data_IF_026364721404
#
_entry.id   IF_026364721404
#
_cell.length_a   1.000
_cell.length_b   1.000
_cell.length_c   1.000
_cell.angle_alpha   90.00
_cell.angle_beta   90.00
_cell.angle_gamma   90.00
#
_symmetry.space_group_name_H-M   'P 1'
#
loop_
_entity.id
_entity.type
_entity.pdbx_description
1 polymer ?
#
# COMPACT_ATOMS: atom_id res chain seq x y z
N UNK A 1 -39.82 33.15 42.14
CA UNK A 1 -39.75 31.96 40.93
C UNK A 1 -40.14 32.07 39.58
N UNK A 2 -39.43 32.49 38.77
CA UNK A 2 -39.33 32.08 36.96
C UNK A 2 -39.73 30.82 36.91
N UNK A 3 -40.39 30.21 36.59
CA UNK A 3 -40.54 28.97 35.99
C UNK A 3 -40.07 29.32 34.11
N UNK A 4 -39.03 28.75 33.69
CA UNK A 4 -38.50 29.01 32.96
C UNK A 4 -39.28 27.93 32.02
N UNK A 5 -40.59 28.06 30.67
CA UNK A 5 -40.99 27.33 29.36
C UNK A 5 -39.95 26.31 28.90
N UNK A 6 -39.48 25.22 29.27
CA UNK A 6 -39.21 24.49 28.50
C UNK A 6 -39.83 24.45 26.80
N UNK A 7 -39.44 24.63 25.78
CA UNK A 7 -39.92 24.64 24.95
C UNK A 7 -39.59 22.92 24.11
N UNK A 8 -40.14 21.83 23.94
CA UNK A 8 -40.45 20.92 23.47
C UNK A 8 -40.00 21.17 22.15
N UNK A 9 -38.84 20.24 21.52
CA UNK A 9 -39.54 19.16 19.57
C UNK A 9 -40.53 19.06 19.62
N UNK A 10 -40.78 19.65 18.00
CA UNK A 10 -41.89 18.88 17.30
C UNK A 10 -41.80 17.73 16.71
N UNK A 11 -42.56 17.13 16.53
CA UNK A 11 -42.11 15.67 15.51
C UNK A 11 -42.36 16.01 14.39
N UNK A 12 -42.85 17.01 13.37
CA UNK A 12 -42.31 17.61 12.22
C UNK A 12 -41.03 18.04 12.49
N UNK A 13 -40.52 19.00 13.15
CA UNK A 13 -39.33 19.43 12.90
C UNK A 13 -37.85 18.58 13.01
N UNK A 14 -38.43 17.27 13.85
CA UNK A 14 -37.34 16.19 14.23
C UNK A 14 -37.02 15.44 12.72
N UNK A 15 -38.74 15.27 11.81
CA UNK A 15 -38.67 14.91 10.75
C UNK A 15 -38.09 15.12 9.82
N UNK A 16 -38.12 16.63 9.61
CA UNK A 16 -37.08 17.63 8.92
C UNK A 16 -35.82 17.54 8.86
N UNK A 17 -35.11 17.54 10.17
CA UNK A 17 -33.98 17.27 10.36
C UNK A 17 -33.27 16.03 9.54
N UNK A 18 -34.28 15.00 10.50
CA UNK A 18 -33.59 13.76 9.95
C UNK A 18 -33.43 13.33 8.22
N UNK A 19 -34.75 14.05 7.66
CA UNK A 19 -34.43 14.05 6.19
C UNK A 19 -33.37 15.02 5.28
N UNK A 20 -32.93 15.89 6.32
CA UNK A 20 -31.85 16.95 5.57
C UNK A 20 -30.68 16.32 5.96
N UNK A 21 -30.24 15.54 6.92
CA UNK A 21 -29.48 14.65 7.45
C UNK A 21 -29.11 13.56 6.76
N UNK A 22 -30.04 12.54 6.19
CA UNK A 22 -30.19 11.59 5.62
C UNK A 22 -29.89 11.90 3.66
N UNK A 23 -29.94 12.86 3.23
CA UNK A 23 -30.03 13.37 1.69
C UNK A 23 -28.44 13.93 2.14
N UNK A 24 -27.64 14.48 3.07
CA UNK A 24 -26.19 15.15 3.26
C UNK A 24 -25.39 14.15 3.16
N UNK A 25 -25.72 13.03 4.10
CA UNK A 25 -25.33 11.31 4.11
C UNK A 25 -25.03 11.00 2.88
N UNK A 26 -26.09 10.43 2.35
CA UNK A 26 -26.04 10.25 1.13
C UNK A 26 -24.31 10.29 -0.06
N UNK A 27 -24.33 12.12 -0.17
CA UNK A 27 -23.86 12.47 -1.17
C UNK A 27 -22.44 12.30 0.37
N UNK A 28 -22.10 12.39 1.20
CA UNK A 28 -20.75 12.99 1.69
C UNK A 28 -20.02 11.58 2.04
N UNK A 29 -20.61 10.59 1.97
CA UNK A 29 -20.46 8.66 2.25
C UNK A 29 -19.65 8.25 1.36
N UNK A 30 -19.77 8.38 0.02
CA UNK A 30 -19.33 7.95 -1.09
C UNK A 30 -17.77 8.43 -1.05
N UNK A 31 -18.33 9.85 -1.02
CA UNK A 31 -16.89 11.26 -1.47
C UNK A 31 -15.73 10.50 0.12
N UNK A 32 -16.37 10.48 1.35
CA UNK A 32 -15.18 10.30 2.23
C UNK A 32 -14.28 9.04 1.77
N UNK A 33 -15.30 7.74 1.56
CA UNK A 33 -14.55 7.07 1.25
C UNK A 33 -13.41 6.61 0.40
N UNK A 34 -13.39 7.16 -1.20
CA UNK A 34 -13.07 7.65 -1.97
C UNK A 34 -11.70 8.24 -1.82
N UNK A 35 -11.92 9.57 -0.44
CA UNK A 35 -10.52 9.99 -0.08
C UNK A 35 -9.48 9.26 0.68
N UNK A 36 -10.40 8.53 1.53
CA UNK A 36 -9.17 7.70 2.41
C UNK A 36 -8.98 6.84 1.52
N UNK A 37 -9.40 5.93 0.19
CA UNK A 37 -8.94 5.41 -0.29
C UNK A 37 -7.57 5.96 -1.41
N UNK A 38 -7.62 6.99 -1.34
CA UNK A 38 -6.68 8.35 -2.16
C UNK A 38 -5.20 8.21 -1.19
N UNK A 39 -6.00 8.21 -0.20
CA UNK A 39 -5.23 8.70 1.20
C UNK A 39 -4.41 7.02 1.31
N UNK A 40 -4.74 6.50 1.26
CA UNK A 40 -3.98 4.96 1.45
C UNK A 40 -3.18 4.95 0.50
N UNK A 41 -3.77 4.70 -1.35
CA UNK A 41 -2.56 4.06 -2.08
C UNK A 41 -1.42 5.18 -2.58
N UNK A 42 -1.71 6.70 -1.69
CA UNK A 42 -0.73 7.36 -1.28
C UNK A 42 0.79 7.29 -0.40
N UNK A 43 0.00 6.02 0.88
CA UNK A 43 0.75 5.72 1.77
C UNK A 43 1.47 4.76 0.96
N UNK A 44 0.58 3.93 0.50
CA UNK A 44 1.52 2.88 -0.37
C UNK A 44 2.26 3.05 -1.19
N UNK A 45 2.53 4.21 -1.91
CA UNK A 45 3.81 4.54 -3.24
C UNK A 45 4.79 5.07 -2.59
N UNK A 46 4.40 6.10 -1.39
CA UNK A 46 5.50 6.39 -0.62
C UNK A 46 6.29 5.62 0.14
N UNK A 47 5.79 4.55 1.12
CA UNK A 47 6.53 3.18 1.33
C UNK A 47 7.38 2.61 -0.01
N UNK A 48 6.86 2.32 -0.48
CA UNK A 48 7.82 1.61 -2.03
C UNK A 48 8.77 2.37 -2.16
N UNK A 49 8.69 4.12 -2.64
CA UNK A 49 9.81 4.86 -2.92
C UNK A 49 10.70 4.62 -1.73
N UNK A 50 10.18 4.76 -0.32
CA UNK A 50 11.25 4.36 0.98
C UNK A 50 12.01 2.83 0.97
N UNK A 51 11.39 2.23 0.74
CA UNK A 51 11.94 0.47 0.51
C UNK A 51 13.31 0.73 -0.44
N UNK A 52 12.33 1.22 -1.73
CA UNK A 52 13.44 1.11 -2.71
C UNK A 52 14.84 1.71 -2.72
N UNK A 53 14.52 2.93 -2.05
CA UNK A 53 15.80 3.77 -1.23
C UNK A 53 16.68 2.93 -0.55
N UNK A 54 16.36 2.26 0.51
CA UNK A 54 16.71 0.92 1.41
C UNK A 54 17.51 -0.28 0.54
N UNK A 55 16.69 -0.36 -0.48
CA UNK A 55 17.45 -1.31 -1.25
C UNK A 55 18.33 -1.18 -2.07
N UNK A 56 18.05 0.31 -2.69
CA UNK A 56 19.62 0.86 -3.31
C UNK A 56 20.90 0.84 -2.16
N UNK A 57 20.58 1.03 -1.13
CA UNK A 57 21.80 1.52 -0.17
C UNK A 57 21.56 0.07 0.59
N UNK A 58 21.37 -1.36 0.92
CA UNK A 58 21.93 -2.43 0.92
C UNK A 58 22.55 -2.98 -0.48
N UNK A 59 22.01 -2.47 -1.72
CA UNK A 59 22.65 -3.12 -3.24
C UNK A 59 24.42 -2.70 -2.98
N UNK A 60 24.74 -0.91 -2.63
CA UNK A 60 25.97 -1.02 -2.88
C UNK A 60 26.58 -0.76 -1.26
N UNK A 61 25.94 -2.03 -0.41
CA UNK A 61 26.67 -2.89 1.01
C UNK A 61 26.92 -4.06 0.42
N UNK A 62 26.26 -4.93 0.05
CA UNK A 62 26.12 -5.99 -0.48
C UNK A 62 25.96 -6.83 -1.87
N UNK A 63 26.10 -5.72 -2.75
CA UNK A 63 26.42 -6.34 -4.21
C UNK A 63 25.32 -7.16 -4.58
N UNK A 64 23.71 -6.66 -4.11
CA UNK A 64 23.04 -7.58 -4.09
C UNK A 64 22.08 -7.14 -3.51
N UNK A 65 20.61 -6.91 -4.50
CA UNK A 65 18.68 -6.67 -3.92
C UNK A 65 18.54 -7.78 -2.84
N UNK A 66 17.64 -7.60 -1.68
CA UNK A 66 17.03 -8.79 -0.69
C UNK A 66 16.07 -8.74 -1.49
N UNK A 67 15.65 -9.91 -1.59
CA UNK A 67 14.49 -10.54 -1.69
C UNK A 67 13.74 -11.18 -0.35
N UNK A 68 12.35 -10.71 -0.61
CA UNK A 68 11.51 -11.12 0.76
C UNK A 68 9.99 -11.06 0.37
N UNK A 69 9.45 -12.13 1.35
CA UNK A 69 8.01 -12.34 1.19
C UNK A 69 7.22 -11.27 2.56
N UNK A 70 6.04 -11.37 2.26
CA UNK A 70 5.37 -10.91 4.15
C UNK A 70 4.27 -11.55 4.11
N UNK A 71 3.52 -11.84 5.07
CA UNK A 71 2.96 -12.64 5.36
C UNK A 71 2.35 -12.15 6.55
N UNK A 72 0.98 -11.67 6.42
CA UNK A 72 0.48 -11.32 8.18
C UNK A 72 1.16 -9.76 8.96
N UNK A 73 2.24 -9.33 8.07
CA UNK A 73 2.81 -8.63 9.18
C UNK A 73 4.45 -9.00 9.20
N UNK A 74 5.10 -10.41 8.65
CA UNK A 74 6.25 -10.88 8.92
C UNK A 74 6.72 -10.81 7.71
N UNK A 75 7.82 -10.35 7.81
CA UNK A 75 8.85 -10.60 6.23
C UNK A 75 9.91 -11.43 6.75
N UNK A 76 9.86 -12.63 5.83
CA UNK A 76 10.67 -13.50 5.41
C UNK A 76 11.60 -13.34 4.47
N UNK A 77 12.88 -13.64 4.45
CA UNK A 77 14.00 -13.46 3.47
C UNK A 77 13.74 -14.21 2.48
N UNK A 78 13.92 -14.27 0.91
CA UNK A 78 14.09 -15.27 -0.28
C UNK A 78 14.96 -15.74 -0.84
N UNK A 79 15.29 -16.74 -0.74
CA UNK A 79 16.73 -17.24 -1.04
C UNK A 79 17.06 -16.49 -2.99
N UNK A 80 18.39 -15.89 -3.36
CA UNK A 80 18.40 -15.06 -4.13
C UNK A 80 17.47 -15.39 -5.46
N UNK A 81 17.51 -15.17 -6.63
CA UNK A 81 17.05 -15.49 -7.77
C UNK A 81 17.99 -14.94 -8.66
N UNK A 82 18.79 -15.89 -10.21
CA UNK A 82 19.23 -17.06 -9.65
C UNK A 82 19.81 -17.58 -8.90
N UNK A 83 19.88 -18.70 -8.05
CA UNK A 83 20.16 -19.48 -6.80
C UNK A 83 22.00 -18.80 -6.68
N UNK A 84 22.16 -18.62 -8.26
CA UNK A 84 23.75 -18.44 -8.53
C UNK A 84 24.19 -16.64 -7.85
N UNK A 85 22.93 -16.35 -7.79
CA UNK A 85 23.37 -14.44 -7.72
C UNK A 85 23.67 -14.47 -6.38
N UNK A 86 24.49 -13.72 -5.97
CA UNK A 86 24.94 -12.89 -4.96
C UNK A 86 25.39 -13.50 -3.99
N UNK A 87 26.10 -14.48 -4.41
CA UNK A 87 26.84 -16.09 -3.88
C UNK A 87 26.23 -17.01 -3.05
N UNK A 88 25.19 -17.11 -4.13
CA UNK A 88 24.14 -17.84 -3.37
C UNK A 88 23.79 -18.18 -1.88
N UNK A 89 23.61 -16.71 -1.08
CA UNK A 89 23.53 -16.69 0.33
C UNK A 89 22.31 -15.93 0.85
N UNK A 90 21.36 -16.54 1.32
CA UNK A 90 20.25 -16.27 2.06
C UNK A 90 20.31 -15.52 3.11
N UNK A 91 19.89 -14.00 2.97
CA UNK A 91 20.16 -13.42 4.31
C UNK A 91 19.36 -13.98 5.59
N UNK A 92 19.44 -13.98 7.04
CA UNK A 92 19.28 -14.03 7.62
C UNK A 92 17.93 -13.07 8.36
N UNK A 93 17.70 -12.31 8.03
CA UNK A 93 16.61 -10.86 8.19
C UNK A 93 16.24 -10.17 7.45
N UNK A 94 15.19 -9.60 7.19
CA UNK A 94 14.80 -8.58 6.56
C UNK A 94 15.40 -6.98 7.39
N UNK A 95 16.14 -5.70 7.06
CA UNK A 95 16.55 -4.98 7.48
C UNK A 95 15.85 -3.70 7.35
N UNK A 96 14.66 -3.76 6.91
CA UNK A 96 13.85 -2.93 6.07
C UNK A 96 12.33 -2.86 6.89
N UNK A 97 12.14 -1.87 6.61
CA UNK A 97 10.69 -1.64 7.18
C UNK A 97 9.31 -1.98 6.25
N UNK A 98 8.47 -3.26 5.97
CA UNK A 98 7.94 -3.89 5.85
C UNK A 98 6.40 -3.05 5.69
N UNK A 99 5.93 -2.07 5.50
CA UNK A 99 4.73 -1.96 6.00
C UNK A 99 4.68 -0.30 5.92
N UNK A 100 3.34 0.19 5.35
CA UNK A 100 3.18 1.65 5.12
C UNK A 100 2.90 2.27 6.48
N UNK A 101 2.89 3.54 6.52
CA UNK A 101 2.87 4.40 7.36
C UNK A 101 3.33 4.36 8.65
N UNK A 102 3.33 5.12 10.27
CA UNK A 102 4.29 4.96 11.00
C UNK A 102 3.82 4.47 12.23
N UNK A 103 2.50 3.88 11.93
CA UNK A 103 1.94 2.43 13.00
C UNK A 103 3.25 1.40 12.99
N UNK A 104 2.34 0.13 13.01
CA UNK A 104 2.53 -1.26 13.21
C UNK A 104 2.22 -1.66 11.81
N UNK A 105 2.69 -3.12 11.34
CA UNK A 105 1.89 -3.80 10.29
C UNK A 105 0.36 -4.20 10.43
N UNK A 106 -0.03 -4.31 11.95
CA UNK A 106 -1.45 -4.70 11.96
C UNK A 106 -2.34 -3.40 11.69
N UNK A 107 -1.87 -2.35 11.63
CA UNK A 107 -2.93 -1.27 11.49
C UNK A 107 -1.85 -0.56 9.93
N UNK A 108 -1.12 -1.19 9.55
CA UNK A 108 -1.39 -0.61 7.96
C UNK A 108 -1.77 -0.79 6.85
N UNK A 109 -1.72 -0.15 5.83
CA UNK A 109 -2.11 0.02 4.74
C UNK A 109 -2.20 -0.81 3.42
N UNK A 110 -0.15 -1.46 3.93
CA UNK A 110 0.08 -2.06 2.63
C UNK A 110 0.66 -2.62 3.37
N UNK A 111 1.25 -3.88 3.17
CA UNK A 111 2.19 -4.87 3.19
C UNK A 111 3.08 -5.03 2.53
N UNK A 112 4.89 -4.89 2.68
CA UNK A 112 5.84 -4.52 1.56
C UNK A 112 6.47 -5.91 1.20
N UNK A 113 6.64 -6.62 0.40
CA UNK A 113 7.51 -7.44 0.12
C UNK A 113 8.56 -7.28 -1.14
N UNK A 114 9.50 -7.46 -1.40
CA UNK A 114 10.07 -7.61 -2.75
C UNK A 114 11.02 -9.00 -3.49
N UNK A 115 10.73 -8.57 -4.73
CA UNK A 115 10.87 -9.56 -5.96
C UNK A 115 11.85 -9.38 -6.98
N UNK A 116 12.25 -10.49 -7.67
CA UNK A 116 13.39 -9.36 -8.89
C UNK A 116 12.08 -9.01 -10.04
N UNK A 117 12.65 -8.79 -10.95
CA UNK A 117 11.88 -8.48 -11.75
C UNK A 117 11.52 -9.13 -13.16
N UNK A 118 10.26 -8.72 -13.54
CA UNK A 118 9.96 -9.30 -14.82
C UNK A 118 10.89 -9.31 -16.25
N UNK A 119 11.60 -10.03 -16.90
CA UNK A 119 12.64 -9.94 -18.11
C UNK A 119 11.79 -10.37 -19.00
N UNK A 120 11.89 -10.54 -20.42
CA UNK A 120 11.70 -10.56 -21.31
C UNK A 120 10.75 -11.89 -21.79
N UNK A 121 9.37 -12.59 -21.72
CA UNK A 121 9.05 -13.38 -21.86
C UNK A 121 8.37 -13.83 -20.38
N UNK A 122 8.77 -15.06 -20.55
CA UNK A 122 8.33 -15.48 -18.80
C UNK A 122 9.66 -15.48 -17.63
N UNK A 123 10.77 -15.17 -18.59
CA UNK A 123 12.33 -15.30 -17.59
C UNK A 123 11.62 -14.11 -16.79
N UNK A 124 12.55 -13.76 -15.70
CA UNK A 124 12.80 -12.82 -14.73
C UNK A 124 14.59 -12.37 -14.40
N UNK A 125 14.64 -11.67 -14.46
CA UNK A 125 16.18 -10.61 -14.28
C UNK A 125 16.56 -11.15 -12.70
N UNK A 126 18.11 -11.42 -12.79
CA UNK A 126 18.81 -11.59 -11.74
C UNK A 126 18.20 -10.44 -10.37
N UNK A 127 18.13 -11.35 -9.39
CA UNK A 127 17.74 -9.92 -8.24
C UNK A 127 19.49 -9.16 -7.84
N UNK A 128 20.31 -9.63 -8.46
CA UNK A 128 21.69 -8.62 -8.50
C UNK A 128 21.79 -7.47 -9.40
N UNK A 129 21.01 -7.68 -10.13
CA UNK A 129 20.79 -6.73 -11.75
C UNK A 129 19.42 -5.67 -11.31
N UNK A 130 18.08 -6.44 -10.60
CA UNK A 130 16.74 -5.57 -10.69
C UNK A 130 16.24 -5.81 -9.60
N UNK A 131 15.20 -5.33 -8.45
CA UNK A 131 14.36 -5.12 -7.47
C UNK A 131 13.18 -4.50 -7.83
N UNK A 132 11.99 -5.77 -7.60
CA UNK A 132 10.63 -5.03 -7.80
C UNK A 132 10.07 -5.17 -6.58
N UNK A 133 9.90 -3.81 -6.03
CA UNK A 133 9.43 -3.59 -4.32
C UNK A 133 7.69 -3.64 -4.85
N UNK A 134 6.98 -4.11 -3.97
CA UNK A 134 5.49 -4.82 -4.52
C UNK A 134 4.95 -4.25 -2.72
N UNK A 135 3.34 -3.53 -2.94
CA UNK A 135 2.86 -3.04 -1.62
C UNK A 135 1.72 -3.90 -2.33
N UNK A 136 1.37 -4.62 -1.47
CA UNK A 136 -0.06 -5.57 -1.09
C UNK A 136 -0.93 -4.68 -0.45
N UNK A 137 -2.15 -4.55 -0.43
CA UNK A 137 -3.12 -3.98 -0.17
C UNK A 137 -3.64 -4.74 1.72
N UNK A 138 -3.62 -4.39 2.83
CA UNK A 138 -4.15 -5.04 3.86
C UNK A 138 -5.59 -5.07 3.82
N UNK A 139 -6.12 -4.24 2.92
CA UNK A 139 -7.87 -3.98 2.07
C UNK A 139 -8.38 -4.05 1.27
N UNK A 140 -8.73 -4.83 0.45
CA UNK A 140 -9.01 -5.61 -0.58
C UNK A 140 -9.45 -4.24 -1.28
N UNK A 141 -8.39 -3.57 -2.26
CA UNK A 141 -8.55 -2.95 -3.21
C UNK A 141 -8.57 -3.49 -4.90
N UNK A 142 -9.25 -3.64 -5.53
CA UNK A 142 -9.77 -4.31 -6.97
C UNK A 142 -9.18 -3.82 -8.00
N UNK A 143 -9.13 -2.32 -7.90
CA UNK A 143 -9.44 -1.35 -8.82
C UNK A 143 -7.54 -1.25 -8.82
N UNK A 144 -7.24 -1.13 -8.20
CA UNK A 144 -5.44 -0.75 -8.57
C UNK A 144 -5.00 -2.48 -7.88
N UNK A 145 -5.04 -3.31 -6.85
CA UNK A 145 -4.52 -4.38 -6.64
C UNK A 145 -3.31 -3.52 -5.66
N UNK A 146 -2.00 -4.84 -6.16
CA UNK A 146 -0.57 -4.31 -6.20
C UNK A 146 0.07 -3.23 -6.40
N UNK A 147 0.57 -2.43 -5.94
CA UNK A 147 1.65 -1.43 -6.39
C UNK A 147 2.63 -1.78 -6.59
N UNK A 148 3.39 -1.67 -7.63
CA UNK A 148 4.91 -2.27 -7.63
C UNK A 148 5.70 -1.13 -8.45
N UNK A 149 6.66 -0.86 -8.01
CA UNK A 149 7.80 -0.01 -8.36
C UNK A 149 9.34 -1.13 -8.50
N UNK A 150 9.92 -0.58 -9.36
CA UNK A 150 11.42 -1.55 -10.00
C UNK A 150 12.29 -0.36 -9.87
N UNK A 151 13.43 -1.02 -9.32
CA UNK A 151 14.48 -0.46 -9.13
C UNK A 151 15.22 0.43 -10.83
N UNK A 152 14.47 -0.55 -11.86
CA UNK A 152 14.57 0.76 -13.28
C UNK A 152 13.66 1.33 -13.58
N UNK A 153 12.72 1.83 -12.63
CA UNK A 153 11.76 3.23 -12.19
C UNK A 153 10.49 2.72 -13.13
N UNK A 154 10.34 1.61 -13.55
CA UNK A 154 9.49 0.67 -13.89
C UNK A 154 7.79 0.89 -12.63
N UNK A 155 7.03 1.13 -13.08
CA UNK A 155 5.43 1.60 -12.29
C UNK A 155 4.59 0.43 -13.24
N UNK A 156 4.03 -0.06 -12.09
CA UNK A 156 2.32 -1.01 -11.94
C UNK A 156 2.17 -1.26 -11.04
N UNK A 157 0.87 -1.39 -11.46
CA UNK A 157 -0.38 -2.46 -10.60
C UNK A 157 -0.95 -3.59 -11.38
N UNK A 158 -1.66 -4.22 -9.71
CA UNK A 158 -2.00 -5.56 -10.55
C UNK A 158 -3.39 -5.56 -10.33
N UNK A 159 -4.41 -4.05 -10.15
CA UNK A 159 -5.62 -4.39 -10.08
C UNK A 159 -6.11 -4.22 -12.00
N UNK A 160 -7.87 -3.65 -11.60
CA UNK A 160 -8.44 -4.23 -12.71
C UNK A 160 -8.55 -3.04 -13.98
N UNK A 161 -8.16 -1.74 -13.02
CA UNK A 161 -8.20 -0.14 -13.75
C UNK A 161 -7.39 -0.14 -15.38
N UNK A 162 -7.77 0.32 -16.24
CA UNK A 162 -7.48 0.98 -17.35
C UNK A 162 -6.66 1.96 -17.09
N UNK A 163 -6.84 3.04 -15.83
CA UNK A 163 -6.51 4.09 -15.43
C UNK A 163 -5.24 3.96 -14.86
N UNK A 164 -3.86 4.52 -15.78
CA UNK A 164 -2.73 4.26 -15.05
C UNK A 164 -2.67 5.39 -14.17
N UNK A 165 -3.37 6.43 -14.43
CA UNK A 165 -3.02 7.42 -12.99
C UNK A 165 -3.62 7.34 -11.69
N UNK A 166 -4.82 6.15 -11.73
CA UNK A 166 -4.74 5.66 -10.24
C UNK A 166 -4.19 5.04 -9.58
N UNK A 167 -3.50 4.41 -10.08
CA UNK A 167 -2.16 3.88 -9.60
C UNK A 167 -0.85 4.66 -9.23
N UNK A 168 -0.48 5.34 -10.45
CA UNK A 168 0.61 6.27 -10.54
C UNK A 168 0.50 7.60 -11.15
N UNK A 169 -0.10 8.85 -10.25
CA UNK A 169 -0.28 9.91 -10.97
C UNK A 169 0.78 11.02 -11.25
#
# INVERSE_FOLDING_TARGET
MIFRKNCGFTLIELMIVVAVIGILAAVAYPAYNDSILKGRRAQGRAALAELLQQQERYMTQKNCYLAFSNSGGTATPLAPSPSTACGGITATGVPFKTFSGDGNAASAAYLLSANTCPGAGSSTLSISQCVRVIATPVKSDPAVGNLELMSNGTKRCTGTTTNPKLCWP
#
